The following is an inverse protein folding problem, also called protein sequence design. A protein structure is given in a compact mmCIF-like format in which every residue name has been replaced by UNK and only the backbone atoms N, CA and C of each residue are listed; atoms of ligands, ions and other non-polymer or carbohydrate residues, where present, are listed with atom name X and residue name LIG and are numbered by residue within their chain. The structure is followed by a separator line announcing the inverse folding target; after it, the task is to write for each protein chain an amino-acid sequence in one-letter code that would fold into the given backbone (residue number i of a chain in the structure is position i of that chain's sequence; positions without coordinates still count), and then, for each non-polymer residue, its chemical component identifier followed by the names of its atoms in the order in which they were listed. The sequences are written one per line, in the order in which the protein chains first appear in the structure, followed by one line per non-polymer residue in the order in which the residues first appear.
data_IF_697364964150
#
_entry.id   IF_697364964150
#
_cell.length_a   1.000
_cell.length_b   1.000
_cell.length_c   1.000
_cell.angle_alpha   90.00
_cell.angle_beta   90.00
_cell.angle_gamma   90.00
#
_symmetry.space_group_name_H-M   'P 1'
#
loop_
_entity.id
_entity.type
_entity.pdbx_description
1 polymer ?
#
# COMPACT_ATOMS: atom_id res chain seq x y z
N UNK A 1 24.01 -10.19 -9.73
CA UNK A 1 22.59 -10.01 -8.71
C UNK A 1 22.17 -10.95 -10.12
N UNK A 2 21.50 -11.75 -8.87
CA UNK A 2 19.90 -12.58 -9.45
C UNK A 2 18.70 -11.98 -9.58
N UNK A 3 17.86 -12.21 -10.46
CA UNK A 3 16.32 -11.54 -10.34
C UNK A 3 15.62 -12.34 -10.60
N UNK A 4 14.62 -12.35 -9.80
CA UNK A 4 13.19 -13.77 -9.98
C UNK A 4 12.55 -12.85 -10.66
N UNK A 5 11.49 -13.62 -10.96
CA UNK A 5 10.63 -12.85 -11.59
C UNK A 5 8.95 -13.66 -11.24
N UNK A 6 7.78 -12.99 -12.07
CA UNK A 6 6.56 -13.99 -11.58
C UNK A 6 6.35 -15.21 -12.57
N UNK A 7 7.81 -15.56 -13.58
CA UNK A 7 7.55 -16.36 -14.57
C UNK A 7 8.41 -17.40 -13.64
N UNK A 8 9.15 -17.16 -12.77
CA UNK A 8 10.40 -18.05 -12.31
C UNK A 8 9.71 -19.03 -11.15
N UNK A 9 9.84 -20.00 -11.77
CA UNK A 9 8.81 -21.16 -10.15
C UNK A 9 9.40 -21.14 -9.34
N UNK A 10 9.66 -20.46 -8.17
CA UNK A 10 10.13 -20.48 -6.76
C UNK A 10 9.58 -21.17 -5.92
N UNK A 11 8.33 -21.64 -5.92
CA UNK A 11 7.28 -22.58 -5.00
C UNK A 11 8.36 -24.07 -4.77
N UNK A 12 8.24 -23.70 -2.87
CA UNK A 12 9.03 -25.09 -2.13
C UNK A 12 10.56 -24.79 -2.30
N UNK A 13 10.95 -23.39 -3.05
CA UNK A 13 12.27 -23.14 -2.74
C UNK A 13 12.74 -22.73 -1.43
N UNK A 14 14.26 -23.15 -0.84
CA UNK A 14 14.69 -23.22 0.23
C UNK A 14 15.86 -22.53 0.23
N UNK A 15 16.10 -21.72 0.89
CA UNK A 15 17.12 -20.35 1.38
C UNK A 15 17.34 -20.89 2.94
N UNK A 16 18.61 -21.81 3.19
CA UNK A 16 19.23 -22.57 3.82
C UNK A 16 21.01 -21.56 4.29
N UNK A 17 20.85 -21.12 5.13
CA UNK A 17 22.35 -20.18 5.58
C UNK A 17 22.29 -19.37 4.85
N UNK A 18 21.09 -19.04 3.90
CA UNK A 18 21.54 -17.87 2.76
C UNK A 18 21.39 -16.08 3.66
N UNK A 19 22.42 -15.52 3.36
CA UNK A 19 22.59 -14.48 3.92
C UNK A 19 20.93 -13.40 3.14
N UNK A 20 20.45 -12.98 3.09
CA UNK A 20 19.22 -11.99 2.51
C UNK A 20 19.17 -10.68 2.52
N UNK A 21 20.34 -10.01 3.35
CA UNK A 21 20.34 -9.06 3.30
C UNK A 21 20.25 -8.23 2.32
N UNK A 22 19.41 -6.69 2.24
CA UNK A 22 19.39 -6.12 1.25
C UNK A 22 18.65 -6.75 0.02
N UNK A 23 17.93 -7.94 -0.10
CA UNK A 23 16.86 -8.56 -0.87
C UNK A 23 15.63 -7.67 -0.87
N UNK A 24 15.01 -7.47 -1.97
CA UNK A 24 13.51 -6.94 -2.25
C UNK A 24 12.99 -7.51 -3.11
N UNK A 25 11.68 -7.98 -2.33
CA UNK A 25 10.42 -8.48 -2.80
C UNK A 25 9.21 -7.67 -2.93
N UNK A 26 9.84 -7.86 -4.63
CA UNK A 26 8.58 -6.45 -4.91
C UNK A 26 7.14 -7.36 -6.00
N UNK A 27 6.51 -7.70 -5.24
CA UNK A 27 5.12 -8.32 -6.17
C UNK A 27 5.07 -9.64 -6.11
N UNK A 28 5.72 -10.24 -4.89
CA UNK A 28 6.02 -11.19 -4.84
C UNK A 28 5.25 -11.83 -3.98
N UNK A 29 4.75 -13.15 -4.23
CA UNK A 29 3.69 -13.84 -3.61
C UNK A 29 4.33 -14.76 -2.11
N UNK A 30 4.38 -14.07 -1.21
CA UNK A 30 5.06 -14.76 -0.03
C UNK A 30 4.18 -15.61 1.24
N UNK A 31 2.31 -15.56 0.61
CA UNK A 31 1.77 -16.61 1.04
C UNK A 31 2.11 -18.42 1.57
N UNK A 32 1.80 -18.43 2.68
CA UNK A 32 2.76 -19.28 3.23
C UNK A 32 3.91 -19.75 2.94
N UNK A 33 4.54 -18.75 3.09
CA UNK A 33 6.32 -18.78 3.23
C UNK A 33 6.36 -19.07 4.64
N UNK A 34 7.37 -19.92 5.19
CA UNK A 34 7.69 -20.76 6.57
C UNK A 34 9.13 -20.07 7.22
N UNK A 35 9.45 -18.99 7.69
CA UNK A 35 10.74 -18.43 8.50
C UNK A 35 10.92 -18.93 9.66
N UNK A 36 12.15 -19.64 9.61
CA UNK A 36 12.58 -20.25 10.87
C UNK A 36 13.86 -20.47 11.10
N UNK A 37 13.99 -19.99 12.86
CA UNK A 37 15.74 -19.21 13.08
C UNK A 37 16.47 -18.10 11.90
N UNK A 38 15.68 -17.59 11.47
CA UNK A 38 15.89 -16.00 10.63
C UNK A 38 16.08 -15.00 11.45
N UNK A 39 17.33 -14.42 11.10
CA UNK A 39 17.08 -13.31 11.65
C UNK A 39 16.28 -11.94 10.49
N UNK A 40 15.51 -11.19 10.92
CA UNK A 40 14.37 -9.77 10.84
C UNK A 40 14.90 -8.75 11.02
N UNK A 41 15.85 -8.97 11.59
CA UNK A 41 16.00 -7.33 12.47
C UNK A 41 16.53 -6.42 11.57
N UNK A 42 15.40 -5.33 11.20
CA UNK A 42 15.66 -4.46 10.55
C UNK A 42 14.59 -4.53 9.53
N UNK A 43 14.09 -6.12 9.14
CA UNK A 43 13.03 -6.24 8.00
C UNK A 43 12.02 -5.48 8.10
N UNK A 44 11.70 -4.79 6.73
CA UNK A 44 10.39 -3.65 6.38
C UNK A 44 9.26 -4.58 5.88
N UNK A 45 8.20 -4.34 6.09
CA UNK A 45 6.48 -5.05 5.21
C UNK A 45 6.31 -4.51 4.88
N UNK A 46 5.84 -4.00 4.12
CA UNK A 46 4.74 -3.47 2.91
C UNK A 46 3.60 -4.50 2.31
N UNK A 47 2.33 -4.22 3.04
CA UNK A 47 1.75 -5.69 2.36
C UNK A 47 0.26 -4.31 2.71
N UNK A 48 -0.66 -3.87 1.44
CA UNK A 48 -1.76 -3.46 1.44
C UNK A 48 -2.63 -4.08 1.33
N UNK A 49 -2.40 -5.52 1.33
CA UNK A 49 -3.52 -6.51 1.05
C UNK A 49 -3.33 -7.23 2.14
N UNK A 50 -2.84 -6.75 3.38
CA UNK A 50 -2.37 -8.06 4.27
C UNK A 50 -3.93 -8.08 5.33
N UNK A 51 -4.69 -6.85 5.29
CA UNK A 51 -5.84 -6.40 6.00
C UNK A 51 -7.25 -6.85 5.45
N UNK A 52 -7.10 -7.55 4.15
CA UNK A 52 -8.24 -8.22 3.02
C UNK A 52 -8.38 -9.56 3.69
N UNK A 53 -9.59 -9.70 3.66
CA UNK A 53 -10.50 -10.98 3.77
C UNK A 53 -9.98 -11.28 5.36
N UNK A 54 -9.58 -13.22 5.12
CA UNK A 54 -9.20 -13.99 6.36
C UNK A 54 -7.63 -14.04 6.18
N UNK A 55 -7.17 -13.39 6.09
CA UNK A 55 -5.21 -12.85 5.98
C UNK A 55 -4.86 -12.79 7.04
N UNK A 56 -3.86 -13.31 7.15
CA UNK A 56 -2.73 -13.08 8.43
C UNK A 56 -1.04 -13.28 8.58
N UNK A 57 -0.48 -12.63 9.32
CA UNK A 57 1.31 -12.60 9.52
C UNK A 57 1.30 -12.58 10.82
N UNK A 58 2.19 -13.64 11.01
CA UNK A 58 2.28 -14.51 12.02
C UNK A 58 3.47 -13.83 12.46
N UNK A 59 3.73 -13.45 13.62
CA UNK A 59 5.42 -13.17 14.55
C UNK A 59 5.45 -13.45 15.15
N UNK A 60 6.24 -14.70 15.80
CA UNK A 60 6.54 -16.01 16.42
C UNK A 60 5.32 -16.52 17.15
N UNK A 61 3.86 -16.66 16.65
CA UNK A 61 2.78 -17.50 16.20
C UNK A 61 1.45 -16.26 16.55
N UNK A 62 2.27 -14.89 17.37
CA UNK A 62 1.24 -14.12 17.36
C UNK A 62 0.82 -13.29 15.86
N UNK A 63 -1.01 -13.49 15.49
CA UNK A 63 -1.46 -12.49 14.15
C UNK A 63 -0.97 -11.25 14.41
N UNK A 64 -0.46 -10.62 13.82
CA UNK A 64 0.17 -9.51 14.05
C UNK A 64 -1.43 -8.13 13.00
N UNK A 65 -1.54 -9.01 11.90
CA UNK A 65 -2.33 -8.03 11.62
C UNK A 65 -3.44 -7.10 12.01
N UNK A 66 -4.26 -7.58 13.25
CA UNK A 66 -5.09 -6.54 13.76
C UNK A 66 -4.59 -5.31 14.75
N UNK A 67 -2.85 -5.98 15.09
CA UNK A 67 -2.67 -5.01 15.73
C UNK A 67 -1.80 -3.73 14.68
N UNK A 68 -1.46 -4.20 13.39
CA UNK A 68 -0.81 -3.16 12.47
C UNK A 68 -2.66 -2.36 12.00
N UNK A 69 -3.61 -3.08 11.85
CA UNK A 69 -4.86 -2.30 11.12
C UNK A 69 -5.01 -1.34 12.66
N UNK A 70 -5.32 -1.76 13.76
CA UNK A 70 -5.15 -0.43 14.89
C UNK A 70 -4.17 0.67 15.13
N UNK A 71 -3.04 0.20 15.01
CA UNK A 71 -2.14 1.55 14.84
C UNK A 71 -2.29 2.49 13.45
N UNK A 72 -2.63 1.49 12.42
CA UNK A 72 -2.77 2.62 11.00
C UNK A 72 -4.04 3.20 11.05
N UNK A 73 -4.83 2.98 11.80
CA UNK A 73 -5.91 3.49 12.45
C UNK A 73 -6.43 5.01 13.48
N UNK A 74 -4.78 3.98 13.91
CA UNK A 74 -4.32 5.54 15.27
C UNK A 74 -3.84 6.42 14.45
N UNK A 75 -2.50 5.92 13.42
CA UNK A 75 -1.79 6.71 12.68
C UNK A 75 -3.09 7.85 11.55
N UNK A 76 -3.81 7.23 11.05
CA UNK A 76 -4.51 8.06 10.25
C UNK A 76 -6.12 8.04 10.32
N UNK A 77 -6.35 8.98 11.14
CA UNK A 77 -7.68 9.68 11.34
C UNK A 77 -8.89 9.35 10.31
N UNK A 78 -9.74 8.43 9.75
CA UNK A 78 -10.40 8.69 9.03
C UNK A 78 -10.59 7.35 8.23
N UNK A 79 -9.60 6.75 8.08
CA UNK A 79 -8.92 5.39 7.16
C UNK A 79 -9.98 4.56 7.59
N UNK A 80 -10.81 4.05 8.69
CA UNK A 80 -12.05 2.98 9.08
C UNK A 80 -12.95 3.82 8.32
N UNK A 81 -13.17 5.02 8.18
CA UNK A 81 -14.35 5.23 7.63
C UNK A 81 -14.57 4.65 6.12
N UNK A 82 -13.52 4.42 5.75
CA UNK A 82 -13.52 3.85 3.86
C UNK A 82 -13.93 2.51 4.02
N UNK A 83 -14.69 2.06 5.30
CA UNK A 83 -15.45 0.86 5.27
C UNK A 83 -16.67 0.96 5.14
N UNK A 84 -17.35 2.12 5.48
CA UNK A 84 -18.42 2.72 5.90
C UNK A 84 -19.77 1.86 4.75
N UNK A 85 -20.80 1.44 5.11
CA UNK A 85 -21.62 0.70 4.83
C UNK A 85 -22.58 0.79 4.03
N UNK A 86 -22.88 2.54 4.11
CA UNK A 86 -24.02 3.40 3.99
C UNK A 86 -23.48 4.59 3.40
N UNK A 87 -24.72 5.47 2.83
CA UNK A 87 -24.42 6.66 2.38
C UNK A 87 -24.00 7.62 2.84
N UNK A 88 -24.32 7.69 4.36
CA UNK A 88 -23.92 8.91 5.38
C UNK A 88 -22.88 9.17 5.84
N UNK A 89 -22.30 7.27 6.15
CA UNK A 89 -20.86 7.11 6.05
C UNK A 89 -20.25 7.38 5.59
N UNK A 90 -20.32 6.99 4.01
CA UNK A 90 -19.45 7.53 2.86
C UNK A 90 -19.16 9.19 2.98
N UNK A 91 -20.29 9.85 2.96
CA UNK A 91 -20.16 10.91 2.58
C UNK A 91 -19.09 11.98 3.65
N UNK A 92 -19.70 11.08 5.18
CA UNK A 92 -18.69 11.96 6.31
C UNK A 92 -17.48 11.03 5.70
N UNK A 93 -16.84 10.37 5.39
CA UNK A 93 -15.47 9.21 5.13
C UNK A 93 -15.10 10.42 3.95
N UNK A 94 -15.71 10.92 2.75
CA UNK A 94 -15.14 11.79 2.19
C UNK A 94 -14.82 12.92 2.53
N UNK A 95 -15.52 13.67 3.22
CA UNK A 95 -15.46 14.88 4.45
C UNK A 95 -13.74 15.11 4.49
N UNK A 96 -13.82 13.76 5.09
CA UNK A 96 -12.38 13.95 6.28
C UNK A 96 -11.11 13.57 5.33
N UNK A 97 -11.41 12.87 3.72
CA UNK A 97 -10.27 12.26 2.84
C UNK A 97 -9.99 13.80 2.65
N UNK A 98 -11.28 14.42 2.34
CA UNK A 98 -10.90 15.98 1.53
C UNK A 98 -10.14 17.03 2.48
N UNK A 99 -10.25 16.74 4.06
CA UNK A 99 -9.48 17.92 4.77
C UNK A 99 -8.26 17.37 4.93
N UNK A 100 -8.05 15.77 4.43
CA UNK A 100 -6.72 15.59 4.74
C UNK A 100 -6.15 15.42 3.52
N UNK A 101 -6.60 15.26 2.47
CA UNK A 101 -5.59 15.65 1.03
C UNK A 101 -5.57 17.47 1.12
N UNK A 102 -6.43 18.21 1.44
CA UNK A 102 -6.14 19.64 1.74
C UNK A 102 -4.94 19.74 2.53
N UNK A 103 -4.84 19.41 3.91
CA UNK A 103 -3.56 19.62 4.71
C UNK A 103 -2.33 19.24 4.18
N UNK A 104 -2.58 17.89 3.39
CA UNK A 104 -0.99 17.39 2.25
C UNK A 104 -0.90 18.01 1.66
N UNK A 105 -1.85 18.91 0.36
CA UNK A 105 -1.27 19.82 -0.22
C UNK A 105 -0.97 20.95 -0.13
N UNK A 106 -0.77 21.49 1.13
CA UNK A 106 -0.36 22.61 2.03
C UNK A 106 0.91 22.50 2.79
N UNK A 107 0.95 21.19 2.84
CA UNK A 107 2.49 20.93 3.43
C UNK A 107 3.54 20.89 2.16
N UNK A 108 2.75 20.27 1.07
CA UNK A 108 3.65 19.72 -0.37
C UNK A 108 3.54 21.05 -0.90
N UNK A 109 3.22 22.00 -1.15
CA UNK A 109 3.35 23.51 -1.26
C UNK A 109 4.32 24.20 -0.21
N UNK A 110 3.97 23.85 0.61
CA UNK A 110 5.48 25.05 1.41
C UNK A 110 6.70 24.43 1.67
N UNK A 111 6.93 22.99 1.02
CA UNK A 111 8.44 22.83 0.60
C UNK A 111 9.18 23.15 -0.55
N UNK A 112 10.58 22.61 -0.35
CA UNK A 112 11.14 23.37 -1.71
C UNK A 112 10.64 22.87 -3.33
N UNK A 113 11.02 23.76 -3.99
CA UNK A 113 10.32 23.69 -5.47
C UNK A 113 11.14 22.66 -6.01
N UNK A 114 10.02 21.86 -6.90
CA UNK A 114 10.99 20.44 -6.98
C UNK A 114 10.62 19.11 -6.50
N UNK A 115 10.12 19.30 -4.82
CA UNK A 115 9.53 18.44 -3.91
C UNK A 115 8.86 17.33 -4.63
N UNK A 116 7.74 17.84 -5.30
CA UNK A 116 6.97 17.01 -6.10
C UNK A 116 7.05 16.11 -7.24
N UNK A 117 8.07 16.08 -7.60
CA UNK A 117 8.84 15.40 -8.77
C UNK A 117 9.56 14.11 -8.33
N UNK A 118 10.13 14.37 -6.63
CA UNK A 118 11.03 13.29 -6.21
C UNK A 118 10.72 12.06 -5.90
N UNK A 119 11.27 11.32 -6.62
CA UNK A 119 11.38 9.68 -5.84
C UNK A 119 12.16 9.09 -4.81
N UNK A 120 11.34 8.61 -3.93
CA UNK A 120 12.12 8.06 -2.46
C UNK A 120 12.13 6.49 -2.03
N UNK A 121 12.56 6.11 -2.12
CA UNK A 121 12.95 4.84 -2.05
C UNK A 121 12.24 3.58 -3.05
N UNK A 122 12.68 4.15 -4.42
CA UNK A 122 12.02 4.02 -5.82
C UNK A 122 10.47 3.58 -5.90
N UNK A 123 9.73 4.54 -4.57
CA UNK A 123 8.34 4.32 -5.21
C UNK A 123 8.34 5.75 -5.70
N UNK A 124 6.86 5.81 -6.08
CA UNK A 124 6.31 7.08 -6.94
C UNK A 124 6.75 8.16 -6.42
N UNK A 125 6.89 9.83 -7.32
CA UNK A 125 6.58 10.78 -6.56
C UNK A 125 5.38 11.38 -6.17
N UNK A 126 5.18 12.49 -5.74
CA UNK A 126 3.93 12.54 -5.34
C UNK A 126 3.07 12.99 -6.66
N UNK A 127 3.94 13.36 -7.71
CA UNK A 127 3.21 14.01 -8.85
C UNK A 127 2.76 12.86 -9.26
N UNK A 128 3.71 11.82 -9.39
CA UNK A 128 2.98 10.61 -10.39
C UNK A 128 2.04 9.66 -9.41
N UNK A 129 1.88 9.89 -7.90
CA UNK A 129 1.19 9.37 -7.46
C UNK A 129 -0.39 10.06 -7.41
N UNK A 130 -0.50 11.56 -7.86
CA UNK A 130 -1.39 11.92 -7.87
C UNK A 130 -1.99 11.98 -9.13
N UNK A 131 -1.49 11.85 -10.09
CA UNK A 131 -1.78 11.90 -11.16
C UNK A 131 -2.40 10.03 -11.82
N UNK A 132 -1.90 9.06 -11.21
CA UNK A 132 -2.23 7.80 -10.85
C UNK A 132 -3.69 7.88 -10.03
N UNK A 133 -3.97 8.94 -9.13
CA UNK A 133 -5.24 8.93 -8.24
C UNK A 133 -6.61 9.39 -9.36
N UNK A 134 -6.10 10.34 -10.16
CA UNK A 134 -6.94 11.01 -11.56
C UNK A 134 -7.35 9.90 -12.10
N UNK A 135 -5.83 9.16 -13.16
CA UNK A 135 -6.32 7.87 -13.94
C UNK A 135 -6.90 7.14 -13.01
N UNK A 136 -6.91 6.37 -12.22
CA UNK A 136 -7.73 5.55 -11.02
C UNK A 136 -9.49 6.31 -11.02
N UNK A 137 -9.56 7.20 -10.44
CA UNK A 137 -10.77 7.86 -10.41
C UNK A 137 -11.25 7.66 -12.09
N UNK A 138 -11.07 8.18 -13.32
CA UNK A 138 -11.56 8.53 -14.19
C UNK A 138 -11.56 7.39 -15.12
N UNK A 139 -10.73 5.94 -14.71
CA UNK A 139 -11.34 4.55 -14.85
C UNK A 139 -12.24 4.30 -14.10
N UNK A 140 -12.34 4.50 -13.02
CA UNK A 140 -13.55 3.29 -12.30
C UNK A 140 -14.51 4.23 -11.82
N UNK A 141 -14.80 5.40 -11.94
CA UNK A 141 -15.82 6.07 -11.51
C UNK A 141 -16.66 6.76 -13.02
N UNK A 142 -15.49 7.21 -13.65
CA UNK A 142 -15.84 8.09 -15.35
C UNK A 142 -16.53 6.86 -16.08
N UNK A 143 -15.21 5.87 -16.31
CA UNK A 143 -15.57 4.78 -17.33
C UNK A 143 -16.84 3.57 -16.81
N UNK A 144 -16.58 3.25 -15.49
CA UNK A 144 -17.00 1.81 -15.35
C UNK A 144 -18.21 2.14 -14.90
N UNK A 145 -18.64 3.12 -13.74
CA UNK A 145 -19.88 3.73 -13.15
C UNK A 145 -20.82 4.79 -13.91
N UNK A 146 -19.85 5.51 -14.34
CA UNK A 146 -20.89 6.61 -15.38
C UNK A 146 -20.52 6.92 -16.80
N UNK A 147 -20.21 5.83 -17.52
CA UNK A 147 -20.08 5.16 -18.65
C UNK A 147 -19.74 6.33 -19.26
N UNK A 148 -18.51 7.44 -19.06
CA UNK A 148 -17.96 8.28 -19.83
C UNK A 148 -17.31 7.80 -20.86
N UNK A 149 -17.63 7.89 -22.24
CA UNK A 149 -16.99 6.96 -22.89
C UNK A 149 -15.13 7.71 -23.53
N UNK A 150 -14.63 9.03 -23.23
CA UNK A 150 -13.82 9.62 -23.38
C UNK A 150 -13.29 10.17 -21.46
N UNK A 151 -13.31 9.36 -20.56
CA UNK A 151 -13.10 10.12 -19.26
C UNK A 151 -11.57 10.19 -18.81
N UNK A 152 -10.73 9.95 -19.83
CA UNK A 152 -9.39 10.42 -19.50
C UNK A 152 -9.12 12.01 -20.13
N UNK A 153 -8.69 13.24 -19.22
CA UNK A 153 -8.61 14.49 -19.35
C UNK A 153 -6.90 14.52 -19.57
#
# INVERSE_FOLDING_TARGET
MATFTRSDELQGAEFVGADLRGARFVGADLSGVVMRAVDVAGADIDAPWLLDGESFLRVNGVDVAPLVEAELNRRFPGRVDRRAGDPAGLRAAWATLERTWAATLERVAAMPAGTVDVSVSGEWSYAQTLRHLVMATDTWLGRAILEIEQPFH
#
